data_IF_620899587580
#
_entry.id   IF_620899587580
#
_cell.length_a   1.000
_cell.length_b   1.000
_cell.length_c   1.000
_cell.angle_alpha   90.00
_cell.angle_beta   90.00
_cell.angle_gamma   90.00
#
_symmetry.space_group_name_H-M   'P 1'
#
loop_
_entity.id
_entity.type
_entity.pdbx_description
1 polymer ?
#
# COMPACT_ATOMS: atom_id res chain seq x y z
N UNK A 1 -27.01 -37.82 -55.62
CA UNK A 1 -26.46 -36.90 -56.48
C UNK A 1 -26.94 -35.06 -55.51
N UNK A 2 -26.11 -34.25 -55.33
CA UNK A 2 -25.71 -33.27 -54.85
C UNK A 2 -27.86 -32.96 -54.00
N UNK A 3 -27.87 -31.81 -53.04
CA UNK A 3 -27.28 -31.17 -52.35
C UNK A 3 -27.87 -30.32 -50.88
N UNK A 4 -27.14 -30.08 -49.78
CA UNK A 4 -28.05 -29.36 -48.98
C UNK A 4 -29.00 -28.29 -48.96
N UNK A 5 -30.10 -27.59 -48.20
CA UNK A 5 -30.05 -26.54 -47.47
C UNK A 5 -31.13 -26.46 -46.51
N UNK A 6 -30.97 -26.57 -45.06
CA UNK A 6 -31.62 -25.83 -44.31
C UNK A 6 -32.04 -24.36 -44.58
N UNK A 7 -33.57 -24.34 -44.33
CA UNK A 7 -34.17 -22.99 -44.58
C UNK A 7 -34.23 -22.48 -42.86
N UNK A 8 -32.98 -21.71 -42.84
CA UNK A 8 -32.88 -21.05 -41.14
C UNK A 8 -34.14 -19.89 -41.60
N UNK A 9 -35.07 -19.59 -40.48
CA UNK A 9 -36.14 -18.86 -40.62
C UNK A 9 -35.14 -17.48 -40.06
N UNK A 10 -35.22 -16.42 -41.10
CA UNK A 10 -34.08 -15.27 -40.78
C UNK A 10 -35.71 -14.19 -40.73
N UNK A 11 -35.60 -13.93 -39.41
CA UNK A 11 -36.61 -12.96 -38.72
C UNK A 11 -36.59 -11.75 -39.95
N UNK A 12 -37.38 -11.15 -40.74
CA UNK A 12 -37.59 -10.25 -41.20
C UNK A 12 -37.64 -9.21 -39.80
N UNK A 13 -36.48 -8.01 -39.90
CA UNK A 13 -36.15 -6.99 -39.15
C UNK A 13 -37.19 -6.01 -39.44
N UNK A 14 -38.15 -5.24 -38.62
CA UNK A 14 -39.20 -4.68 -38.92
C UNK A 14 -38.50 -3.45 -39.05
N UNK A 15 -39.52 -2.46 -40.06
CA UNK A 15 -39.27 -1.40 -41.14
C UNK A 15 -38.23 -0.54 -39.84
N UNK A 16 -38.49 -0.48 -38.96
CA UNK A 16 -38.44 0.54 -37.77
C UNK A 16 -36.78 0.44 -37.34
N UNK A 17 -36.45 -0.76 -36.84
CA UNK A 17 -35.38 -1.19 -36.98
C UNK A 17 -34.44 -0.91 -37.74
N UNK A 18 -34.34 -0.63 -39.06
CA UNK A 18 -33.93 -0.35 -40.18
C UNK A 18 -33.74 1.15 -40.13
N UNK A 19 -34.63 2.10 -39.40
CA UNK A 19 -34.72 2.98 -39.44
C UNK A 19 -33.48 3.67 -38.68
N UNK A 20 -33.57 2.65 -36.90
CA UNK A 20 -32.34 2.90 -36.48
C UNK A 20 -30.58 2.62 -36.67
N UNK A 21 -31.05 1.93 -37.87
CA UNK A 21 -29.65 1.35 -38.09
C UNK A 21 -29.14 2.50 -39.27
N UNK A 22 -29.68 3.01 -39.89
CA UNK A 22 -29.42 4.18 -40.79
C UNK A 22 -29.55 5.52 -40.58
N UNK A 23 -29.65 5.60 -39.26
CA UNK A 23 -29.21 7.11 -38.96
C UNK A 23 -27.74 7.58 -38.62
N UNK A 24 -27.00 7.90 -40.02
CA UNK A 24 -25.74 8.72 -39.95
C UNK A 24 -25.44 9.21 -38.22
N UNK A 25 -23.93 9.23 -38.01
CA UNK A 25 -23.28 9.81 -36.82
C UNK A 25 -24.12 11.02 -35.99
N UNK A 26 -24.53 10.97 -35.24
CA UNK A 26 -25.37 12.23 -34.57
C UNK A 26 -24.63 13.52 -34.46
N UNK A 27 -25.14 14.19 -34.78
CA UNK A 27 -25.22 15.69 -35.46
C UNK A 27 -23.76 15.97 -34.10
N UNK A 28 -23.95 15.89 -32.89
CA UNK A 28 -22.40 16.45 -32.21
C UNK A 28 -21.40 15.70 -32.56
N UNK A 29 -21.24 14.56 -33.25
CA UNK A 29 -19.93 13.42 -33.38
C UNK A 29 -19.58 14.26 -35.14
N UNK A 30 -19.90 15.21 -36.04
CA UNK A 30 -19.51 16.17 -37.22
C UNK A 30 -18.73 16.95 -36.72
N UNK A 31 -17.40 16.64 -36.77
CA UNK A 31 -16.42 18.06 -36.12
C UNK A 31 -15.62 17.60 -35.38
N UNK A 32 -16.00 16.70 -34.36
CA UNK A 32 -15.39 16.66 -33.30
C UNK A 32 -13.83 15.87 -33.77
N UNK A 33 -13.15 16.55 -34.41
CA UNK A 33 -11.61 16.07 -34.09
C UNK A 33 -10.97 15.70 -32.41
N UNK A 34 -11.20 14.91 -31.93
CA UNK A 34 -10.73 14.04 -31.10
C UNK A 34 -9.14 14.87 -31.16
N UNK A 35 -8.78 16.22 -30.36
CA UNK A 35 -7.47 16.06 -30.60
C UNK A 35 -6.54 15.14 -29.95
N UNK A 36 -5.77 14.56 -30.27
CA UNK A 36 -5.31 13.71 -29.57
C UNK A 36 -4.71 14.07 -27.89
N UNK A 37 -5.54 13.11 -26.54
CA UNK A 37 -5.09 13.56 -25.45
C UNK A 37 -3.87 13.81 -25.50
N UNK A 38 -3.54 15.32 -25.14
CA UNK A 38 -1.84 15.40 -25.33
C UNK A 38 -1.73 14.96 -23.75
N UNK A 39 -0.85 13.57 -23.50
CA UNK A 39 -0.55 12.93 -22.30
C UNK A 39 0.70 14.03 -21.85
N UNK A 40 0.31 14.94 -21.17
CA UNK A 40 1.35 16.05 -20.72
C UNK A 40 2.12 15.05 -19.96
N UNK A 41 3.03 14.29 -20.52
CA UNK A 41 4.27 13.67 -19.48
C UNK A 41 5.38 14.36 -19.36
N UNK A 42 4.62 15.26 -18.42
CA UNK A 42 5.48 16.80 -17.46
C UNK A 42 6.19 16.00 -16.46
N UNK A 43 7.98 16.35 -16.38
CA UNK A 43 8.17 15.44 -15.70
C UNK A 43 8.30 16.03 -14.47
N UNK A 44 8.39 17.44 -14.26
CA UNK A 44 7.76 18.14 -13.26
C UNK A 44 6.50 18.13 -12.22
N UNK A 45 5.62 17.39 -12.83
CA UNK A 45 4.20 16.93 -12.07
C UNK A 45 4.69 15.33 -12.13
N UNK A 46 5.16 14.67 -12.44
CA UNK A 46 5.85 13.44 -11.74
C UNK A 46 6.61 12.97 -10.48
N UNK A 47 7.43 14.30 -10.28
CA UNK A 47 8.93 14.80 -9.56
C UNK A 47 7.94 14.72 -8.08
N UNK A 48 6.75 15.71 -8.44
CA UNK A 48 5.90 16.20 -7.53
C UNK A 48 5.28 15.30 -6.70
N UNK A 49 4.08 14.83 -7.84
CA UNK A 49 3.35 13.41 -7.26
C UNK A 49 4.13 12.39 -6.29
N UNK A 50 5.54 12.22 -6.96
CA UNK A 50 6.28 11.30 -5.70
C UNK A 50 6.46 12.07 -4.24
N UNK A 51 7.21 13.34 -4.66
CA UNK A 51 7.12 14.34 -3.54
C UNK A 51 6.28 13.99 -2.29
N UNK A 52 4.75 14.44 -2.85
CA UNK A 52 3.35 14.70 -2.41
C UNK A 52 3.23 12.98 -1.62
N UNK A 53 3.29 12.12 -2.38
CA UNK A 53 3.56 10.94 -2.03
C UNK A 53 4.50 10.62 -0.20
N UNK A 54 5.68 11.40 -1.13
CA UNK A 54 6.41 10.56 0.06
C UNK A 54 5.89 11.44 1.80
N UNK A 55 5.63 12.67 1.58
CA UNK A 55 5.37 13.58 2.20
C UNK A 55 4.10 13.17 3.28
N UNK A 56 2.91 13.04 2.30
CA UNK A 56 2.01 12.45 3.15
C UNK A 56 2.22 10.82 3.68
N UNK A 57 3.12 10.03 3.48
CA UNK A 57 3.79 8.90 4.17
C UNK A 57 3.92 9.38 5.66
N UNK A 58 5.27 10.46 5.41
CA UNK A 58 5.86 11.08 6.99
C UNK A 58 4.76 11.47 7.42
N UNK A 59 3.91 12.32 7.00
CA UNK A 59 2.42 12.72 8.13
C UNK A 59 1.74 11.42 8.66
N UNK A 60 1.51 10.53 8.07
CA UNK A 60 0.86 9.30 8.15
C UNK A 60 1.66 8.71 9.25
N UNK A 61 2.59 8.70 9.29
CA UNK A 61 3.70 8.07 10.50
C UNK A 61 3.73 9.08 11.44
N UNK A 62 3.49 10.76 11.34
CA UNK A 62 3.91 11.08 12.91
C UNK A 62 2.08 11.69 13.15
N UNK A 63 1.07 10.73 13.00
CA UNK A 63 0.09 10.52 13.40
C UNK A 63 -0.55 11.57 13.23
N UNK A 64 -0.23 12.92 12.35
CA UNK A 64 -0.82 14.15 12.00
C UNK A 64 -1.97 14.10 11.55
N UNK A 65 -2.88 15.11 11.48
CA UNK A 65 -3.78 15.06 10.02
C UNK A 65 -3.07 15.49 9.21
N UNK A 66 -3.51 15.23 7.58
CA UNK A 66 -2.65 15.09 6.60
C UNK A 66 -3.52 16.39 6.09
N UNK A 67 -2.11 17.15 6.07
CA UNK A 67 -2.49 18.48 5.36
C UNK A 67 -3.18 18.45 3.93
N UNK A 68 -2.89 17.27 3.08
CA UNK A 68 -2.69 17.08 1.78
C UNK A 68 -4.38 16.45 1.62
N UNK A 69 -5.49 16.62 1.04
CA UNK A 69 -6.78 16.27 0.75
C UNK A 69 -5.99 14.93 0.48
N UNK A 70 -6.96 13.61 0.80
CA UNK A 70 -6.77 12.29 0.51
C UNK A 70 -7.13 12.35 -1.01
N UNK A 71 -8.28 12.75 -1.57
CA UNK A 71 -8.84 12.79 -2.96
C UNK A 71 -7.56 13.24 -3.66
N UNK A 72 -6.96 14.28 -3.39
CA UNK A 72 -5.86 14.56 -4.36
C UNK A 72 -4.90 13.93 -4.22
N UNK A 73 -4.23 13.25 -3.62
CA UNK A 73 -3.01 12.21 -3.33
C UNK A 73 -3.23 10.70 -4.15
N UNK A 74 -4.98 10.17 -3.92
CA UNK A 74 -5.30 9.45 -4.30
C UNK A 74 -5.07 9.57 -6.33
N UNK A 75 -5.49 10.69 -6.70
CA UNK A 75 -5.71 11.03 -7.98
C UNK A 75 -4.18 10.94 -8.75
N UNK A 76 -3.56 12.10 -7.78
CA UNK A 76 -1.87 11.49 -8.43
C UNK A 76 -1.46 10.47 -8.58
N UNK A 77 -1.57 9.39 -7.88
CA UNK A 77 -1.09 8.52 -7.50
C UNK A 77 -1.52 7.31 -8.59
N UNK A 78 -2.87 7.58 -8.87
CA UNK A 78 -3.46 6.75 -10.21
C UNK A 78 -2.82 7.55 -11.42
N UNK A 79 -3.06 8.93 -11.71
CA UNK A 79 -2.09 9.55 -13.02
C UNK A 79 -0.88 9.03 -12.80
N UNK A 80 -0.33 8.61 -11.85
CA UNK A 80 1.34 8.42 -12.19
C UNK A 80 1.52 7.13 -12.55
N UNK A 81 0.55 5.96 -12.60
CA UNK A 81 -0.03 4.39 -12.95
C UNK A 81 0.20 4.10 -14.01
N UNK A 82 -1.24 4.96 -14.80
CA UNK A 82 -2.00 5.48 -15.46
C UNK A 82 -0.84 6.03 -16.56
N UNK A 83 0.29 6.50 -16.63
CA UNK A 83 1.37 7.30 -17.49
C UNK A 83 2.46 6.13 -17.24
N UNK A 84 2.74 5.65 -16.67
CA UNK A 84 3.51 4.47 -16.81
C UNK A 84 4.84 4.71 -15.97
N UNK A 85 4.24 5.78 -14.71
CA UNK A 85 5.63 6.02 -13.82
C UNK A 85 5.26 5.36 -12.65
N UNK A 86 4.28 4.24 -12.84
CA UNK A 86 4.67 3.16 -11.52
C UNK A 86 5.56 3.02 -10.68
N UNK A 87 6.62 2.70 -11.36
CA UNK A 87 7.66 2.19 -10.92
C UNK A 87 9.04 3.72 -9.81
N UNK A 88 8.80 4.43 -10.27
CA UNK A 88 9.03 5.53 -10.03
C UNK A 88 8.21 6.01 -8.26
N UNK A 89 7.04 5.83 -8.21
CA UNK A 89 5.97 5.88 -7.26
C UNK A 89 6.09 4.74 -6.04
N UNK A 90 6.17 3.56 -6.91
CA UNK A 90 6.81 2.49 -5.76
C UNK A 90 7.98 2.69 -5.45
N UNK A 91 9.07 3.21 -5.94
CA UNK A 91 10.45 3.12 -5.14
C UNK A 91 10.53 4.79 -4.31
N UNK A 92 9.40 5.43 -4.35
CA UNK A 92 9.62 6.51 -3.44
C UNK A 92 8.61 6.49 -1.99
N UNK A 93 7.77 5.43 -2.59
CA UNK A 93 6.90 5.29 -1.75
C UNK A 93 7.54 4.11 -0.84
N UNK A 94 8.48 2.79 -1.12
CA UNK A 94 8.92 2.22 -0.77
C UNK A 94 10.01 2.64 0.26
N UNK A 95 11.25 3.54 -0.46
CA UNK A 95 12.18 4.18 0.51
C UNK A 95 11.66 5.09 1.66
N UNK A 96 10.41 6.08 1.59
CA UNK A 96 9.30 6.83 2.30
C UNK A 96 9.10 5.34 3.45
N UNK A 97 8.60 4.65 3.31
CA UNK A 97 8.22 4.07 4.59
C UNK A 97 9.32 3.16 5.62
N UNK A 98 10.23 3.21 4.08
CA UNK A 98 11.55 2.62 5.27
C UNK A 98 12.10 3.57 6.19
N UNK A 99 12.55 4.76 5.66
CA UNK A 99 13.11 5.72 6.32
C UNK A 99 11.98 6.17 7.86
N UNK A 100 10.88 6.14 7.20
CA UNK A 100 9.49 5.77 8.62
C UNK A 100 10.22 5.27 9.54
N UNK A 101 9.75 3.99 9.19
CA UNK A 101 10.10 2.44 10.44
C UNK A 101 11.52 3.19 10.96
N UNK A 102 12.94 3.15 9.95
CA UNK A 102 14.13 3.52 10.65
C UNK A 102 13.76 4.63 12.31
N UNK A 103 13.02 5.51 11.40
CA UNK A 103 13.00 6.43 12.57
C UNK A 103 12.42 6.51 14.08
N UNK A 104 10.99 5.22 13.85
CA UNK A 104 10.59 4.88 15.00
C UNK A 104 11.48 4.05 15.63
N UNK A 105 12.36 2.98 15.25
CA UNK A 105 13.13 2.51 15.93
C UNK A 105 14.23 2.91 16.82
N UNK A 106 14.46 3.94 15.76
CA UNK A 106 15.39 4.60 16.77
C UNK A 106 15.06 6.02 17.49
N UNK A 107 13.76 6.58 17.75
CA UNK A 107 13.57 6.71 18.81
C UNK A 107 12.98 5.43 19.94
N UNK A 108 12.59 4.46 19.31
CA UNK A 108 12.51 3.50 20.51
C UNK A 108 13.70 2.92 20.93
N UNK A 109 14.77 3.02 20.44
CA UNK A 109 16.03 2.84 21.21
C UNK A 109 16.92 3.75 21.71
N UNK A 110 16.46 5.10 21.78
CA UNK A 110 17.32 6.02 22.67
C UNK A 110 16.11 6.47 23.65
N UNK A 111 14.91 6.01 24.21
CA UNK A 111 13.98 5.95 24.61
C UNK A 111 14.04 4.86 26.10
N UNK A 112 14.83 3.58 25.40
CA UNK A 112 14.80 2.55 25.89
C UNK A 112 15.46 2.59 26.98
N UNK A 113 16.61 2.63 27.21
CA UNK A 113 17.55 3.08 28.16
C UNK A 113 17.14 3.91 29.62
N UNK A 114 16.29 4.29 29.40
CA UNK A 114 15.76 5.21 30.33
C UNK A 114 14.43 4.53 30.37
N UNK A 115 14.01 3.79 30.21
CA UNK A 115 12.38 3.18 30.37
C UNK A 115 12.89 1.67 30.52
N UNK A 116 12.13 1.09 31.80
CA UNK A 116 11.91 -0.50 32.84
C UNK A 116 11.59 -0.79 31.79
N UNK A 117 11.49 -2.26 31.59
CA UNK A 117 11.18 -3.45 30.95
C UNK A 117 9.75 -3.16 30.41
N UNK A 118 8.61 -2.94 31.30
CA UNK A 118 6.90 -2.85 31.16
C UNK A 118 7.26 -1.36 30.37
N UNK A 119 7.57 -0.28 30.37
CA UNK A 119 7.42 1.06 29.22
C UNK A 119 8.50 0.77 28.19
N UNK A 120 9.24 -0.14 28.23
CA UNK A 120 9.92 -0.48 26.89
C UNK A 120 8.54 -1.35 25.89
N UNK A 121 8.02 -2.40 26.47
CA UNK A 121 7.18 -3.21 25.72
C UNK A 121 5.63 -1.99 25.02
N UNK A 122 5.30 -1.30 25.95
CA UNK A 122 4.38 -0.40 26.00
C UNK A 122 4.55 0.65 25.08
N UNK A 123 6.01 1.17 24.87
CA UNK A 123 6.68 1.66 23.57
C UNK A 123 6.46 1.07 22.85
N UNK A 124 7.11 -0.04 22.25
CA UNK A 124 7.38 -0.98 21.08
C UNK A 124 5.76 -1.14 20.60
N UNK A 125 4.66 -1.20 21.58
CA UNK A 125 3.59 -1.82 21.03
C UNK A 125 3.03 -0.61 20.41
N UNK A 126 3.13 0.86 21.05
CA UNK A 126 2.41 2.14 20.19
C UNK A 126 3.28 2.48 19.22
N UNK A 127 4.72 2.28 18.86
CA UNK A 127 5.28 2.31 17.58
C UNK A 127 5.09 1.03 16.75
N UNK A 128 4.63 0.11 16.94
CA UNK A 128 3.47 -0.92 16.19
C UNK A 128 2.45 -0.67 15.80
N UNK A 129 1.77 0.36 16.45
CA UNK A 129 0.26 0.45 16.10
C UNK A 129 0.30 1.84 15.11
N UNK A 130 1.23 2.74 15.71
CA UNK A 130 1.29 3.85 14.68
C UNK A 130 1.93 3.42 12.99
N UNK A 131 2.74 2.35 13.20
CA UNK A 131 3.03 1.83 11.75
C UNK A 131 2.34 0.86 11.27
N UNK A 132 1.23 0.41 11.63
CA UNK A 132 0.25 -0.52 11.32
C UNK A 132 -1.09 0.70 10.77
N UNK A 133 -1.20 1.63 11.17
CA UNK A 133 -2.37 2.67 10.85
C UNK A 133 -1.40 3.13 9.43
N UNK A 134 -0.20 3.72 9.57
CA UNK A 134 0.26 4.38 8.50
C UNK A 134 0.43 3.79 7.46
N UNK A 135 0.57 2.35 7.28
CA UNK A 135 0.66 0.98 6.43
C UNK A 135 -0.46 0.98 5.34
N UNK A 136 -1.79 0.92 6.61
CA UNK A 136 -3.17 1.36 6.14
C UNK A 136 -3.53 2.31 5.42
N UNK A 137 -3.04 3.43 5.68
CA UNK A 137 -3.35 4.84 5.07
C UNK A 137 -2.37 5.17 4.02
N UNK A 138 -1.55 4.51 4.04
CA UNK A 138 -0.77 4.45 2.66
C UNK A 138 -1.34 3.82 1.73
N UNK A 139 -1.65 2.42 2.28
CA UNK A 139 -2.69 1.26 0.90
C UNK A 139 -3.60 2.21 0.55
N UNK A 140 -4.74 2.86 1.39
CA UNK A 140 -5.52 3.42 1.10
C UNK A 140 -5.38 4.60 -0.20
N UNK A 141 -4.16 5.38 0.30
CA UNK A 141 -3.69 6.34 -0.66
C UNK A 141 -3.25 5.87 -2.09
N UNK A 142 -2.82 4.84 -1.98
CA UNK A 142 -2.07 3.85 -3.12
C UNK A 142 -2.86 3.21 -3.57
N UNK A 143 -4.02 3.01 -3.20
CA UNK A 143 -4.83 1.62 -3.51
C UNK A 143 -5.08 1.21 -4.96
N UNK A 144 -4.88 2.32 -5.73
CA UNK A 144 -4.98 1.78 -7.14
C UNK A 144 -3.95 1.08 -7.80
N UNK A 145 -2.28 1.30 -7.51
CA UNK A 145 -1.46 1.16 -7.34
C UNK A 145 -1.24 -0.76 -6.87
N UNK A 146 -1.15 -0.77 -5.77
CA UNK A 146 -1.60 -1.55 -5.05
C UNK A 146 -2.27 -2.76 -5.59
N UNK A 147 -3.50 -2.79 -6.22
CA UNK A 147 -4.23 -3.10 -6.91
C UNK A 147 -3.70 -3.71 -8.62
N UNK A 148 -2.89 -2.87 -9.13
CA UNK A 148 -3.14 -2.77 -10.44
C UNK A 148 -1.90 -2.92 -10.95
N UNK A 149 -0.53 -2.15 -10.52
CA UNK A 149 0.51 -1.94 -10.78
C UNK A 149 1.84 -3.19 -10.10
N UNK A 150 1.47 -3.10 -8.74
CA UNK A 150 1.99 -4.04 -7.43
C UNK A 150 2.17 -5.53 -8.57
N UNK A 151 0.91 -6.09 -8.85
CA UNK A 151 0.54 -7.69 -9.31
C UNK A 151 1.56 -7.64 -10.45
N UNK A 152 0.66 -6.31 -11.37
CA UNK A 152 1.56 -6.68 -12.81
C UNK A 152 2.76 -6.77 -12.87
N UNK A 153 4.08 -6.33 -12.06
CA UNK A 153 5.28 -5.74 -12.05
C UNK A 153 5.94 -6.85 -11.06
N UNK A 154 4.97 -7.93 -10.32
CA UNK A 154 5.80 -8.69 -9.35
C UNK A 154 6.20 -7.78 -8.12
N UNK A 155 5.71 -6.58 -7.51
CA UNK A 155 6.33 -5.91 -6.38
C UNK A 155 5.70 -6.48 -5.57
N UNK A 156 6.00 -6.26 -4.30
CA UNK A 156 5.58 -6.63 -2.86
C UNK A 156 4.25 -5.94 -2.66
N UNK A 157 3.56 -6.21 -2.45
CA UNK A 157 1.58 -5.76 -1.63
C UNK A 157 2.33 -4.51 -0.44
N UNK A 158 1.60 -3.53 -0.57
CA UNK A 158 2.10 -2.57 0.52
C UNK A 158 2.10 -3.00 1.87
N UNK A 159 1.77 -3.72 2.52
CA UNK A 159 0.81 -4.64 3.46
C UNK A 159 1.87 -4.95 3.85
N UNK A 160 2.46 -6.11 2.96
CA UNK A 160 3.59 -7.12 2.83
C UNK A 160 4.93 -6.60 3.53
N UNK A 161 4.61 -5.57 2.61
CA UNK A 161 5.90 -4.58 2.69
C UNK A 161 6.11 -3.58 4.03
N UNK A 162 4.83 -3.34 4.46
CA UNK A 162 5.05 -2.98 5.90
C UNK A 162 5.37 -3.89 7.02
N UNK A 163 5.12 -4.86 6.83
CA UNK A 163 5.22 -6.26 7.81
C UNK A 163 6.73 -6.77 8.11
N UNK A 164 7.63 -6.72 6.71
CA UNK A 164 8.90 -7.00 6.20
C UNK A 164 9.77 -6.01 6.82
N UNK A 165 9.30 -4.37 6.44
CA UNK A 165 10.06 -3.79 6.82
C UNK A 165 10.46 -3.74 8.42
N UNK A 166 9.01 -4.08 9.26
CA UNK A 166 9.31 -4.22 10.56
C UNK A 166 10.17 -4.89 11.45
N UNK A 167 9.75 -6.08 10.70
CA UNK A 167 10.44 -7.40 10.56
C UNK A 167 12.02 -7.15 11.04
N UNK A 168 12.08 -7.00 9.53
CA UNK A 168 13.86 -6.66 8.96
C UNK A 168 14.39 -5.94 10.17
N UNK A 169 13.77 -5.20 10.97
CA UNK A 169 14.59 -4.16 11.84
C UNK A 169 14.40 -4.77 13.51
N UNK A 170 13.59 -5.62 13.71
CA UNK A 170 13.68 -6.46 15.00
C UNK A 170 13.93 -6.94 14.77
N UNK A 171 14.67 -8.02 13.88
CA UNK A 171 15.81 -8.96 13.33
C UNK A 171 17.18 -8.39 13.59
N UNK A 172 17.38 -7.28 12.84
CA UNK A 172 18.75 -6.74 12.70
C UNK A 172 19.49 -6.25 13.97
N UNK A 173 18.61 -6.06 15.10
CA UNK A 173 19.77 -5.83 16.40
C UNK A 173 19.58 -6.77 17.42
N UNK A 174 20.75 -7.21 18.13
CA UNK A 174 20.63 -8.42 19.02
C UNK A 174 20.38 -7.71 20.05
N UNK A 175 20.69 -6.46 20.53
CA UNK A 175 20.46 -5.70 21.35
C UNK A 175 19.35 -5.67 21.98
N UNK A 176 19.00 -5.04 21.03
CA UNK A 176 16.70 -4.53 20.74
C UNK A 176 15.79 -6.40 21.18
N UNK A 177 16.47 -7.31 20.55
CA UNK A 177 16.21 -8.74 20.63
C UNK A 177 16.82 -9.57 22.38
N UNK A 178 17.49 -9.09 22.74
CA UNK A 178 17.65 -9.42 24.44
C UNK A 178 16.79 -8.90 25.06
N UNK A 179 17.01 -6.74 24.66
CA UNK A 179 16.29 -6.34 25.74
C UNK A 179 14.56 -7.02 26.01
N UNK A 180 13.75 -7.10 24.07
CA UNK A 180 12.59 -7.60 24.05
C UNK A 180 12.09 -9.12 24.92
N UNK A 181 13.56 -10.20 24.46
CA UNK A 181 13.26 -11.22 25.62
C UNK A 181 13.09 -11.18 27.16
N UNK A 182 14.04 -10.01 27.77
CA UNK A 182 14.18 -9.93 28.86
C UNK A 182 13.44 -9.43 29.40
N UNK A 183 12.30 -7.93 28.99
CA UNK A 183 11.55 -8.04 29.44
C UNK A 183 10.19 -8.31 29.19
N UNK A 184 10.03 -9.93 28.59
CA UNK A 184 9.16 -10.59 28.15
C UNK A 184 9.37 -11.65 30.06
N UNK A 185 10.55 -11.76 29.94
CA UNK A 185 10.27 -12.73 31.15
C UNK A 185 9.90 -12.26 32.32
N UNK A 186 10.36 -11.41 32.59
CA UNK A 186 9.99 -10.49 33.78
C UNK A 186 8.76 -10.30 34.27
N UNK A 187 7.81 -10.32 33.17
CA UNK A 187 6.39 -10.25 33.28
C UNK A 187 5.60 -11.38 33.55
N UNK A 188 5.87 -12.79 32.69
CA UNK A 188 5.62 -13.62 33.00
C UNK A 188 4.46 -13.96 31.65
N UNK A 189 3.49 -15.15 31.75
CA UNK A 189 3.14 -15.58 30.23
C UNK A 189 1.66 -14.88 30.28
N UNK A 190 0.97 -14.79 31.11
CA UNK A 190 -0.33 -14.37 31.67
C UNK A 190 0.01 -12.61 31.31
N UNK A 191 0.50 -12.22 31.25
CA UNK A 191 0.72 -10.69 31.21
C UNK A 191 -0.02 -10.24 30.09
N UNK A 192 -0.89 -8.88 29.87
CA UNK A 192 -1.47 -8.59 29.17
C UNK A 192 -0.37 -7.88 27.88
N UNK A 193 0.83 -7.15 28.32
CA UNK A 193 1.69 -7.17 27.43
C UNK A 193 2.32 -8.10 26.59
N UNK A 194 2.69 -8.87 27.35
CA UNK A 194 3.45 -10.31 26.35
C UNK A 194 2.43 -10.58 25.63
N UNK A 195 1.41 -10.99 26.02
CA UNK A 195 0.20 -11.55 25.00
C UNK A 195 0.20 -10.38 23.89
N UNK A 196 0.01 -9.24 23.84
CA UNK A 196 -0.02 -8.46 22.82
C UNK A 196 1.03 -8.30 21.73
N UNK A 197 2.47 -8.46 22.63
CA UNK A 197 3.49 -8.74 21.82
C UNK A 197 3.71 -9.70 20.70
N UNK A 198 3.52 -10.92 21.56
CA UNK A 198 3.24 -12.33 21.09
C UNK A 198 2.44 -12.10 19.24
N UNK A 199 1.20 -11.44 20.21
CA UNK A 199 -0.17 -10.73 18.63
C UNK A 199 0.71 -10.09 17.51
N UNK A 200 1.56 -9.17 17.65
CA UNK A 200 2.66 -8.79 16.94
C UNK A 200 3.30 -9.48 16.52
N UNK A 201 4.16 -10.16 17.50
CA UNK A 201 5.29 -10.90 16.47
C UNK A 201 4.29 -12.04 15.36
N UNK A 202 3.26 -12.52 15.91
CA UNK A 202 2.86 -14.45 15.03
C UNK A 202 2.02 -12.80 13.91
N UNK A 203 1.63 -11.93 13.59
CA UNK A 203 1.19 -11.12 12.46
C UNK A 203 2.81 -10.47 11.93
N UNK A 204 3.97 -10.91 12.62
CA UNK A 204 5.49 -10.75 11.59
C UNK A 204 5.55 -11.67 10.80
N UNK A 205 5.10 -12.76 10.92
CA UNK A 205 5.31 -13.97 10.54
C UNK A 205 5.18 -15.52 11.92
N UNK A 206 4.69 -16.73 10.81
CA UNK A 206 4.82 -17.72 11.99
C UNK A 206 6.19 -18.29 12.66
N UNK A 207 6.74 -17.96 12.40
CA UNK A 207 8.65 -18.07 12.44
C UNK A 207 9.34 -16.82 12.94
N UNK A 208 8.53 -15.66 13.55
CA UNK A 208 9.12 -14.48 14.19
C UNK A 208 9.20 -15.30 15.66
N UNK A 209 7.99 -15.61 15.99
CA UNK A 209 8.46 -16.11 17.74
C UNK A 209 8.99 -17.29 18.13
N UNK A 210 9.53 -17.89 16.77
CA UNK A 210 10.49 -18.87 17.22
C UNK A 210 11.92 -18.27 17.64
N UNK A 211 11.97 -17.37 16.60
CA UNK A 211 13.27 -16.47 16.89
C UNK A 211 13.88 -15.84 18.00
N UNK A 212 12.75 -15.89 18.91
CA UNK A 212 12.93 -14.75 20.28
C UNK A 212 12.27 -15.93 21.31
N UNK A 213 11.60 -16.63 21.12
CA UNK A 213 11.05 -17.32 22.57
C UNK A 213 11.40 -19.02 22.56
N UNK A 214 12.04 -19.84 21.59
CA UNK A 214 12.27 -21.02 21.29
C UNK A 214 13.31 -21.64 23.08
N UNK A 215 13.38 -21.06 23.70
CA UNK A 215 13.90 -21.08 24.82
C UNK A 215 13.65 -20.64 26.26
N UNK A 216 12.75 -19.92 26.07
CA UNK A 216 11.58 -19.25 27.25
C UNK A 216 10.76 -20.04 27.70
#
# INVERSE_FOLDING_TARGET
>A
MNRRRAHGHKMEKSREEQKLVNKGKPAWRRGLKAEPFKHRQDPEFFAGACMMATQAISEFYAQGSTTMLLQMLYRNAYNMVLYKKGAELYSAMETAMASEVQSLWRTLNDAAPAKGGAAFLQELLAKWNQHVEAVKMTRDMLMYMDWTFVPTNRKTPIRELGLRLWRDQLTSSDEIRERLIEAVKRRGREDELVAAVNKMMTELGPDVPGFFFQRV
#
